data_IF_926133886582
#
_entry.id   IF_926133886582
#
_cell.length_a   1.000
_cell.length_b   1.000
_cell.length_c   1.000
_cell.angle_alpha   90.00
_cell.angle_beta   90.00
_cell.angle_gamma   90.00
#
_symmetry.space_group_name_H-M   'P 1'
#
loop_
_entity.id
_entity.type
_entity.pdbx_description
1 polymer ?
#
# COMPACT_ATOMS: atom_id res chain seq x y z
N UNK A 1 -6.26 -9.08 -7.56
CA UNK A 1 -6.56 -8.11 -6.91
C UNK A 1 -5.21 -7.66 -6.38
N UNK A 2 -4.54 -6.76 -5.87
CA UNK A 2 -3.44 -5.47 -5.92
C UNK A 2 -4.35 -5.53 -4.32
N UNK A 3 -2.89 -5.08 -3.39
CA UNK A 3 -4.07 -4.57 -2.08
C UNK A 3 -4.33 -2.98 -2.13
N UNK A 4 -3.70 -1.84 -3.36
CA UNK A 4 -3.84 -0.82 -3.37
C UNK A 4 -5.51 -0.59 -4.03
N UNK A 5 -5.93 -1.59 -4.65
CA UNK A 5 -7.35 -1.95 -5.31
C UNK A 5 -8.53 -2.29 -4.10
N UNK A 6 -7.69 -3.32 -2.77
CA UNK A 6 -9.04 -3.67 -2.00
C UNK A 6 -9.22 -2.32 -1.01
N UNK A 7 -7.82 -1.42 -1.24
CA UNK A 7 -8.07 -0.02 -0.74
C UNK A 7 -9.27 0.40 -0.59
N UNK A 8 -9.29 0.97 -2.31
CA UNK A 8 -9.92 1.94 -2.93
C UNK A 8 -11.13 1.43 -2.99
N UNK A 9 -11.39 -0.17 -2.89
CA UNK A 9 -13.00 -0.49 -3.06
C UNK A 9 -13.51 -0.71 -1.64
N UNK A 10 -12.34 -0.61 -0.53
CA UNK A 10 -12.96 -0.50 0.44
C UNK A 10 -13.30 0.99 1.19
N UNK A 11 -12.59 1.97 0.83
CA UNK A 11 -12.94 3.32 0.77
C UNK A 11 -14.32 3.71 0.12
N UNK A 12 -14.37 3.28 -1.31
CA UNK A 12 -15.72 3.18 -1.92
C UNK A 12 -16.96 3.04 -0.55
N UNK A 13 -16.79 2.15 -0.42
CA UNK A 13 -17.81 1.62 0.25
C UNK A 13 -17.98 2.27 1.80
N UNK A 14 -17.23 2.68 2.41
CA UNK A 14 -16.72 3.48 3.82
C UNK A 14 -17.39 4.98 3.29
N UNK A 15 -17.51 5.33 2.12
CA UNK A 15 -18.16 7.14 1.64
C UNK A 15 -19.13 6.67 1.59
N UNK A 16 -19.60 5.42 0.64
CA UNK A 16 -21.15 5.30 0.54
C UNK A 16 -22.36 5.42 1.39
N UNK A 17 -21.62 4.64 2.95
CA UNK A 17 -22.54 4.52 3.27
C UNK A 17 -22.03 5.62 5.07
N UNK A 18 -21.56 5.89 4.61
CA UNK A 18 -21.30 7.74 5.19
C UNK A 18 -22.64 8.16 4.56
N UNK A 19 -22.40 8.69 3.16
CA UNK A 19 -23.02 9.58 2.65
C UNK A 19 -25.08 9.27 2.74
N UNK A 20 -25.16 7.90 3.07
CA UNK A 20 -26.40 7.14 3.38
C UNK A 20 -26.74 7.31 4.65
N UNK A 21 -25.96 8.11 5.49
CA UNK A 21 -26.14 7.89 7.51
C UNK A 21 -26.05 9.44 7.04
N UNK A 22 -25.20 10.19 6.51
CA UNK A 22 -25.57 11.89 6.04
C UNK A 22 -27.27 12.46 5.33
N UNK A 23 -27.38 11.49 4.78
CA UNK A 23 -28.91 11.90 4.42
C UNK A 23 -29.81 11.85 5.46
N UNK A 24 -29.70 10.35 6.18
CA UNK A 24 -30.81 9.58 7.26
C UNK A 24 -30.54 10.86 8.32
N UNK A 25 -29.57 11.55 8.68
CA UNK A 25 -29.18 12.68 9.40
C UNK A 25 -29.93 14.07 9.13
N UNK A 26 -30.09 14.17 8.25
CA UNK A 26 -30.58 15.57 7.55
C UNK A 26 -31.79 15.35 7.22
N UNK A 27 -32.36 14.30 7.13
CA UNK A 27 -33.44 13.77 6.81
C UNK A 27 -34.58 13.67 8.38
N UNK A 28 -33.73 13.35 9.40
CA UNK A 28 -34.60 13.44 10.64
C UNK A 28 -34.43 14.76 11.40
N UNK A 29 -33.56 15.63 10.64
CA UNK A 29 -33.27 17.16 11.07
C UNK A 29 -34.25 17.72 10.63
N UNK A 30 -34.18 17.80 9.33
CA UNK A 30 -35.67 18.21 8.07
C UNK A 30 -36.90 17.31 8.85
N UNK A 31 -37.04 16.54 9.00
CA UNK A 31 -38.60 15.92 9.31
C UNK A 31 -39.02 16.84 10.67
N UNK A 32 -38.04 17.16 11.92
CA UNK A 32 -38.42 18.14 13.14
C UNK A 32 -38.62 19.67 13.25
N UNK A 33 -38.43 20.21 12.01
CA UNK A 33 -38.84 21.75 11.31
C UNK A 33 -38.75 22.29 12.40
N UNK A 34 -37.34 22.61 12.93
CA UNK A 34 -36.93 23.37 14.25
C UNK A 34 -38.10 23.64 15.49
N UNK A 35 -38.97 22.31 15.63
CA UNK A 35 -39.99 22.22 17.15
C UNK A 35 -38.54 22.02 18.05
N UNK A 36 -37.75 21.06 18.19
CA UNK A 36 -37.01 20.55 19.10
C UNK A 36 -36.16 21.83 19.96
N UNK A 37 -35.87 22.63 18.97
CA UNK A 37 -35.27 23.81 19.66
C UNK A 37 -35.86 24.85 20.21
N UNK A 38 -37.92 24.50 19.97
CA UNK A 38 -39.09 25.44 21.03
C UNK A 38 -39.70 24.67 21.69
N UNK A 39 -38.88 23.21 22.22
CA UNK A 39 -40.10 22.01 22.56
C UNK A 39 -39.01 22.22 24.13
N UNK A 40 -39.93 22.72 24.89
CA UNK A 40 -39.24 22.53 26.34
C UNK A 40 -39.88 21.46 27.33
N UNK A 41 -39.77 20.21 26.58
CA UNK A 41 -40.20 19.14 27.26
C UNK A 41 -39.61 17.69 26.95
N UNK A 42 -39.50 17.62 25.63
CA UNK A 42 -38.91 16.81 24.28
C UNK A 42 -37.99 17.35 23.74
N UNK A 43 -37.16 18.59 23.56
CA UNK A 43 -36.47 19.46 22.97
C UNK A 43 -34.66 18.49 23.04
N UNK A 44 -34.64 18.08 24.49
CA UNK A 44 -33.55 17.47 24.93
C UNK A 44 -33.18 16.08 24.64
N UNK A 45 -34.26 15.29 24.62
CA UNK A 45 -34.18 13.98 24.20
C UNK A 45 -33.49 14.06 22.83
N UNK A 46 -34.32 15.19 21.55
CA UNK A 46 -34.39 14.92 20.51
C UNK A 46 -32.61 15.64 19.85
N UNK A 47 -32.31 16.43 20.74
CA UNK A 47 -30.82 17.07 20.58
C UNK A 47 -30.10 15.72 20.89
N UNK A 48 -30.17 15.05 21.76
CA UNK A 48 -28.90 13.94 22.37
C UNK A 48 -29.54 12.62 21.33
N UNK A 49 -29.88 12.47 20.69
CA UNK A 49 -30.45 11.35 19.57
C UNK A 49 -29.61 12.21 18.33
N UNK A 50 -29.59 13.59 17.82
CA UNK A 50 -28.60 14.31 16.86
C UNK A 50 -27.49 14.25 17.07
N UNK A 51 -26.90 14.45 18.46
CA UNK A 51 -25.44 14.06 19.26
C UNK A 51 -24.53 12.80 18.97
N UNK A 52 -25.47 11.74 19.19
CA UNK A 52 -25.39 10.57 18.93
C UNK A 52 -24.97 10.28 17.68
N UNK A 53 -26.00 10.52 16.54
CA UNK A 53 -26.01 10.54 14.98
C UNK A 53 -24.91 10.99 14.45
N UNK A 54 -24.30 12.45 15.20
CA UNK A 54 -23.06 13.38 14.29
C UNK A 54 -21.69 12.07 15.12
N UNK A 55 -22.35 12.17 16.24
CA UNK A 55 -21.30 10.97 16.94
C UNK A 55 -20.79 9.68 16.29
N UNK A 56 -21.68 9.08 15.47
CA UNK A 56 -21.19 8.06 14.78
C UNK A 56 -20.58 8.42 13.40
N UNK A 57 -21.43 9.85 12.60
CA UNK A 57 -20.81 10.00 11.30
C UNK A 57 -19.41 10.92 11.96
N UNK A 58 -18.96 11.58 12.53
CA UNK A 58 -17.64 11.68 13.27
C UNK A 58 -16.53 10.33 13.24
N UNK A 59 -16.75 9.57 13.53
CA UNK A 59 -16.40 8.09 13.89
C UNK A 59 -16.72 7.55 12.58
N UNK A 60 -17.32 7.81 11.55
CA UNK A 60 -16.91 7.20 9.90
C UNK A 60 -15.90 7.81 9.05
N UNK A 61 -15.99 9.35 9.50
CA UNK A 61 -14.87 10.37 8.61
C UNK A 61 -13.31 9.52 9.80
N UNK A 62 -13.23 9.43 10.59
CA UNK A 62 -12.11 9.15 11.16
C UNK A 62 -11.41 7.86 10.74
N UNK A 63 -12.34 6.80 10.30
CA UNK A 63 -12.66 5.67 9.72
C UNK A 63 -12.00 5.33 8.11
N UNK A 64 -13.14 6.93 7.57
CA UNK A 64 -12.50 7.06 5.76
C UNK A 64 -11.20 7.46 5.93
N UNK A 65 -10.92 8.84 6.75
CA UNK A 65 -9.54 8.72 7.07
C UNK A 65 -8.22 8.36 6.96
N UNK A 66 -8.61 7.13 8.11
CA UNK A 66 -7.59 6.06 7.98
C UNK A 66 -7.28 5.35 6.67
N UNK A 67 -8.07 5.01 6.11
CA UNK A 67 -8.30 4.11 4.68
C UNK A 67 -7.25 4.97 3.21
N UNK A 68 -7.72 6.40 3.33
CA UNK A 68 -7.23 7.34 2.74
C UNK A 68 -5.68 7.49 2.92
N UNK A 69 -5.30 7.31 4.42
CA UNK A 69 -3.86 7.58 4.64
C UNK A 69 -3.14 6.09 4.31
N UNK A 70 -4.41 5.07 4.35
CA UNK A 70 -3.12 3.69 4.11
C UNK A 70 -3.15 3.44 1.94
N UNK A 71 -4.15 3.91 1.55
CA UNK A 71 -4.12 4.27 -0.09
C UNK A 71 -2.54 5.14 0.04
N UNK A 72 -2.67 6.09 0.48
CA UNK A 72 -0.94 6.94 0.29
C UNK A 72 0.28 6.60 0.79
N UNK A 73 0.05 5.62 1.51
CA UNK A 73 1.35 4.94 2.36
C UNK A 73 1.27 3.78 1.16
N UNK A 74 0.12 2.97 0.60
CA UNK A 74 0.90 1.92 -0.71
C UNK A 74 1.36 2.35 -1.68
N UNK A 75 0.45 3.82 -2.37
CA UNK A 75 1.38 4.50 -3.38
C UNK A 75 2.52 5.10 -3.34
N UNK A 76 3.07 5.27 -1.97
CA UNK A 76 3.95 6.22 -1.54
C UNK A 76 5.21 4.69 -1.80
N UNK A 77 4.64 3.89 -1.63
CA UNK A 77 5.78 2.54 -1.14
C UNK A 77 6.16 2.05 -3.22
N UNK A 78 4.83 1.67 -3.75
CA UNK A 78 4.82 1.58 -5.13
C UNK A 78 5.66 2.99 -5.86
N UNK A 79 5.47 4.21 -5.88
CA UNK A 79 6.01 5.30 -6.22
C UNK A 79 7.74 5.06 -6.07
N UNK A 80 8.32 4.66 -4.79
CA UNK A 80 9.56 4.43 -4.32
C UNK A 80 10.32 3.19 -5.07
N UNK A 81 9.56 2.26 -5.16
CA UNK A 81 10.05 1.11 -6.05
C UNK A 81 10.12 0.98 -7.45
N UNK A 82 9.61 1.99 -7.94
CA UNK A 82 9.67 2.32 -9.69
C UNK A 82 10.38 3.41 -9.79
N UNK A 83 10.98 4.05 -9.14
CA UNK A 83 11.68 5.03 -8.78
C UNK A 83 13.21 4.32 -8.70
N UNK A 84 13.30 3.49 -7.94
CA UNK A 84 14.65 2.78 -7.62
C UNK A 84 14.73 2.04 -8.92
N UNK A 85 13.19 1.30 -9.53
CA UNK A 85 13.65 0.47 -10.58
C UNK A 85 14.87 1.50 -11.71
N UNK A 86 13.67 2.63 -12.01
CA UNK A 86 14.52 3.54 -12.96
C UNK A 86 15.45 3.93 -13.08
N UNK A 87 16.43 3.71 -12.15
CA UNK A 87 17.45 4.20 -11.54
C UNK A 87 18.33 2.90 -12.14
N UNK A 88 18.11 2.09 -12.15
CA UNK A 88 19.01 0.63 -12.22
C UNK A 88 19.17 0.44 -14.38
N UNK A 89 20.39 -0.45 -14.19
CA UNK A 89 20.63 -0.90 -15.27
C UNK A 89 19.21 -1.50 -16.06
N UNK A 90 19.61 -1.38 -17.31
CA UNK A 90 18.11 -1.84 -18.43
C UNK A 90 18.33 -3.65 -17.77
N UNK A 91 19.28 -3.78 -17.72
CA UNK A 91 19.70 -5.54 -17.53
C UNK A 91 18.74 -5.95 -16.66
N UNK A 92 18.84 -5.07 -15.48
CA UNK A 92 18.27 -5.28 -14.24
C UNK A 92 16.77 -5.05 -14.47
N UNK A 93 16.41 -4.09 -15.29
CA UNK A 93 14.71 -3.74 -15.25
C UNK A 93 14.01 -4.75 -15.99
N UNK A 94 14.80 -5.25 -17.13
CA UNK A 94 13.70 -6.54 -17.86
C UNK A 94 13.52 -7.51 -16.84
N UNK A 95 15.12 -8.36 -15.98
CA UNK A 95 14.30 -9.29 -15.32
C UNK A 95 13.39 -8.99 -13.66
N UNK A 96 13.16 -7.81 -13.44
CA UNK A 96 12.03 -7.27 -12.90
C UNK A 96 10.88 -7.43 -13.83
N UNK A 97 10.22 -6.89 -14.92
CA UNK A 97 9.58 -6.96 -15.66
C UNK A 97 9.41 -8.31 -16.44
N UNK A 98 9.99 -9.06 -16.27
CA UNK A 98 9.53 -10.84 -16.57
C UNK A 98 9.07 -11.46 -15.72
N UNK A 99 9.64 -10.84 -14.52
CA UNK A 99 8.86 -11.72 -13.02
C UNK A 99 10.34 -12.55 -12.56
N UNK A 100 11.48 -12.62 -12.83
CA UNK A 100 12.80 -13.23 -12.35
C UNK A 100 13.33 -12.56 -11.08
N UNK A 101 13.46 -11.20 -11.01
CA UNK A 101 13.85 -10.59 -10.10
C UNK A 101 12.44 -9.46 -9.37
N UNK A 102 12.43 -10.56 -7.98
CA UNK A 102 11.56 -9.44 -7.09
C UNK A 102 11.92 -8.55 -6.37
N UNK A 103 11.50 -6.64 -6.11
CA UNK A 103 11.97 -6.12 -5.41
C UNK A 103 11.96 -6.05 -4.36
N UNK A 104 12.43 -5.45 -3.19
CA UNK A 104 12.35 -5.66 -1.89
C UNK A 104 11.42 -4.20 -1.60
N UNK A 105 10.04 -4.00 -0.92
CA UNK A 105 9.23 -3.13 -1.20
C UNK A 105 9.70 -2.38 -0.16
N UNK A 106 10.85 -2.79 1.05
CA UNK A 106 11.25 -1.74 1.89
C UNK A 106 12.68 -1.08 1.89
N UNK A 107 13.07 -1.90 0.79
CA UNK A 107 14.79 -1.88 0.24
C UNK A 107 14.92 -2.02 -1.01
N UNK A 108 14.46 -1.23 -1.88
CA UNK A 108 13.76 -1.68 -3.45
C UNK A 108 15.03 -2.04 -4.25
N UNK A 109 16.46 -1.40 -4.05
CA UNK A 109 17.67 -1.50 -4.24
C UNK A 109 18.42 -3.06 -4.02
N UNK A 110 17.67 -3.43 -3.25
CA UNK A 110 17.60 -5.42 -2.97
C UNK A 110 16.55 -6.06 -3.69
N UNK A 111 16.78 -7.28 -3.94
CA UNK A 111 16.21 -7.76 -4.94
C UNK A 111 16.70 -9.39 -4.39
N UNK A 112 15.42 -9.99 -5.19
CA UNK A 112 14.92 -12.02 -4.93
C UNK A 112 15.03 -12.34 -6.00
N UNK A 113 15.57 -13.21 -6.54
CA UNK A 113 15.60 -14.50 -7.60
C UNK A 113 13.83 -15.25 -6.88
N UNK A 114 12.94 -15.21 -7.72
CA UNK A 114 11.92 -16.06 -7.92
C UNK A 114 12.47 -17.58 -7.78
N UNK A 115 11.78 -18.35 -6.69
CA UNK A 115 11.96 -19.86 -6.39
C UNK A 115 13.35 -20.05 -5.76
N UNK A 116 14.26 -18.82 -5.52
CA UNK A 116 15.57 -18.93 -4.56
C UNK A 116 15.25 -18.13 -3.30
N UNK A 117 15.46 -19.10 -1.89
CA UNK A 117 15.03 -18.71 -0.78
C UNK A 117 16.16 -18.15 0.07
N UNK A 118 16.30 -17.31 0.60
CA UNK A 118 17.43 -16.16 1.55
C UNK A 118 18.37 -15.43 0.85
N UNK A 119 18.92 -15.86 -0.39
CA UNK A 119 19.55 -14.91 -1.04
C UNK A 119 19.37 -13.64 -1.45
N UNK A 120 20.19 -13.11 -1.75
CA UNK A 120 19.60 -11.38 -2.22
C UNK A 120 20.81 -10.76 -3.40
N UNK A 121 20.36 -10.48 -3.86
CA UNK A 121 20.72 -9.17 -5.02
C UNK A 121 21.04 -8.11 -4.26
N UNK A 122 21.91 -7.46 -4.77
CA UNK A 122 21.87 -5.82 -4.29
C UNK A 122 22.50 -5.09 -5.23
N UNK A 123 21.51 -3.85 -5.80
CA UNK A 123 22.19 -2.61 -6.84
C UNK A 123 22.84 -1.82 -5.47
N UNK A 124 24.27 -1.27 -5.82
CA UNK A 124 24.56 -0.04 -5.41
C UNK A 124 24.91 0.67 -6.24
N UNK A 125 23.75 1.53 -6.48
CA UNK A 125 23.62 2.85 -6.92
C UNK A 125 24.92 3.71 -6.84
N UNK A 126 25.44 3.92 -6.15
CA UNK A 126 27.29 4.73 -5.93
C UNK A 126 27.98 4.43 -6.42
N UNK A 127 28.53 2.41 -6.02
CA UNK A 127 29.48 1.92 -6.93
C UNK A 127 28.98 2.24 -8.61
N UNK A 128 27.53 1.80 -8.66
CA UNK A 128 26.87 1.45 -9.93
C UNK A 128 27.32 -0.41 -10.28
N UNK A 129 27.91 -0.74 -9.17
CA UNK A 129 27.77 -2.66 -8.83
C UNK A 129 26.85 -3.25 -8.10
N UNK A 130 26.74 -4.42 -9.08
CA UNK A 130 25.64 -5.67 -8.78
C UNK A 130 26.66 -6.46 -7.55
N UNK A 131 25.73 -6.45 -6.49
CA UNK A 131 26.40 -7.36 -5.51
C UNK A 131 25.27 -8.33 -4.99
N UNK A 132 25.96 -10.04 -4.25
CA UNK A 132 25.17 -10.52 -3.49
C UNK A 132 25.38 -10.91 -2.21
N UNK A 133 24.40 -11.12 -1.49
CA UNK A 133 24.08 -11.38 0.14
C UNK A 133 23.44 -12.67 0.19
N UNK A 134 24.29 -13.21 1.70
CA UNK A 134 23.46 -14.87 2.28
C UNK A 134 23.20 -15.82 0.80
N UNK A 135 24.38 -16.15 0.10
CA UNK A 135 24.48 -17.12 -1.27
C UNK A 135 24.70 -18.70 -0.07
N UNK A 136 25.74 -18.20 0.89
CA UNK A 136 26.07 -19.19 1.86
C UNK A 136 24.98 -19.86 2.60
N UNK A 137 23.43 -19.44 2.30
CA UNK A 137 22.50 -19.46 3.72
C UNK A 137 21.58 -21.05 3.00
N UNK A 138 22.15 -20.86 1.28
CA UNK A 138 21.19 -21.43 0.85
C UNK A 138 21.88 -23.13 0.54
N UNK A 139 20.65 -23.97 0.82
CA UNK A 139 20.96 -25.28 1.53
C UNK A 139 21.13 -26.09 0.21
N UNK A 140 19.77 -25.56 -0.61
CA UNK A 140 19.86 -26.51 -2.08
C UNK A 140 20.30 -26.16 -3.14
N UNK A 141 21.25 -27.36 -3.97
CA UNK A 141 21.90 -27.25 -5.11
C UNK A 141 21.05 -26.50 -5.98
N UNK A 142 20.12 -26.59 -6.63
CA UNK A 142 19.29 -26.22 -7.52
C UNK A 142 18.49 -24.74 -7.46
N UNK A 143 18.49 -24.57 -6.26
CA UNK A 143 18.13 -22.72 -5.87
C UNK A 143 19.94 -22.33 -5.49
N UNK A 144 20.97 -22.93 -5.34
CA UNK A 144 22.06 -21.85 -5.50
C UNK A 144 22.68 -21.99 -7.15
N UNK A 145 22.26 -23.20 -7.95
CA UNK A 145 23.10 -22.97 -9.55
C UNK A 145 22.02 -22.18 -9.98
N UNK A 146 20.64 -21.75 -9.96
CA UNK A 146 19.68 -20.82 -10.53
C UNK A 146 20.11 -19.42 -9.81
N UNK A 147 20.37 -19.22 -8.57
CA UNK A 147 20.72 -18.05 -8.74
C UNK A 147 22.49 -17.58 -8.70
N UNK A 148 23.13 -18.26 -8.88
CA UNK A 148 24.66 -18.33 -9.73
C UNK A 148 24.17 -18.01 -11.17
N UNK A 149 23.35 -18.61 -11.87
CA UNK A 149 23.28 -18.59 -13.32
C UNK A 149 22.63 -16.74 -13.38
N UNK A 150 22.14 -16.24 -12.69
CA UNK A 150 20.87 -14.89 -12.90
C UNK A 150 22.12 -13.95 -12.37
N UNK A 151 23.13 -14.39 -11.06
CA UNK A 151 23.47 -13.11 -10.62
C UNK A 151 25.02 -13.14 -12.06
N UNK A 152 25.63 -14.27 -12.00
CA UNK A 152 27.10 -14.31 -12.70
C UNK A 152 26.57 -13.51 -14.28
N UNK A 153 24.95 -13.49 -15.10
CA UNK A 153 24.87 -12.62 -15.91
C UNK A 153 24.50 -11.56 -15.76
N UNK A 154 24.11 -11.13 -14.83
CA UNK A 154 24.16 -9.58 -14.34
C UNK A 154 25.28 -9.17 -13.49
N UNK A 155 26.43 -9.37 -12.83
CA UNK A 155 27.73 -9.28 -12.93
C UNK A 155 28.54 -8.83 -14.22
N UNK A 156 28.50 -9.84 -14.96
CA UNK A 156 29.04 -9.77 -16.56
C UNK A 156 28.51 -8.74 -17.34
N UNK A 157 27.43 -8.22 -17.28
CA UNK A 157 26.31 -7.22 -17.76
C UNK A 157 26.98 -5.68 -17.24
N UNK A 158 27.03 -5.79 -16.21
CA UNK A 158 26.71 -4.40 -15.30
C UNK A 158 28.24 -3.99 -14.79
N UNK A 159 29.01 -5.12 -13.72
CA UNK A 159 30.32 -4.72 -13.70
C UNK A 159 31.22 -4.76 -14.07
N UNK A 160 31.35 -5.54 -15.89
CA UNK A 160 32.39 -5.80 -16.34
C UNK A 160 32.24 -4.33 -17.68
N UNK A 161 30.87 -3.93 -17.48
CA UNK A 161 31.19 -2.89 -18.26
C UNK A 161 31.90 -1.55 -17.97
#
# INVERSE_FOLDING_TARGET
>A
MSRLDILKTSLEKKQAKFYEKLNEHFADVRSANGQPLNDKKNGASTMKRWDKQNNVLSNMEKEIEKTKMAIEREESKIRRIDCNKDIMPEEIQVLINNGTLRQWGKYPHIMFVEGVDKARIIWDDKKKLVMHKFVSSITDKEQRKKFAQIYNSLHASVNKK
#
